data_IF_421644004679
#
_entry.id   IF_421644004679
#
_cell.length_a   1.000
_cell.length_b   1.000
_cell.length_c   1.000
_cell.angle_alpha   90.00
_cell.angle_beta   90.00
_cell.angle_gamma   90.00
#
_symmetry.space_group_name_H-M   'P 1'
#
loop_
_entity.id
_entity.type
_entity.pdbx_description
1 polymer ?
#
# COMPACT_ATOMS: atom_id res chain seq x y z
N UNK A 1 -4.58 4.13 15.51
CA UNK A 1 -5.69 3.32 15.37
C UNK A 1 -6.23 3.67 14.04
N UNK A 2 -6.20 2.30 13.44
CA UNK A 2 -6.99 2.56 11.84
C UNK A 2 -8.41 2.47 11.83
N UNK A 3 -9.49 3.61 11.28
CA UNK A 3 -10.65 4.26 11.68
C UNK A 3 -11.09 4.43 9.88
N UNK A 4 -10.63 4.16 8.75
CA UNK A 4 -11.17 3.42 7.56
C UNK A 4 -10.49 4.68 6.68
N UNK A 5 -10.79 4.47 5.54
CA UNK A 5 -10.43 5.33 4.38
C UNK A 5 -11.50 5.77 4.09
N UNK A 6 -11.54 7.27 3.75
CA UNK A 6 -12.78 8.15 3.43
C UNK A 6 -13.10 8.64 1.96
N UNK A 7 -13.86 9.24 1.65
CA UNK A 7 -14.18 9.81 0.75
C UNK A 7 -13.11 11.04 -0.09
N UNK A 8 -12.77 11.37 1.45
CA UNK A 8 -11.46 12.17 0.96
C UNK A 8 -9.95 11.30 0.19
N UNK A 9 -9.72 10.42 0.49
CA UNK A 9 -8.83 9.43 0.31
C UNK A 9 -9.20 8.94 -1.59
N UNK A 10 -10.54 8.54 -1.69
CA UNK A 10 -10.74 8.59 -3.11
C UNK A 10 -10.30 10.11 -3.93
N UNK A 11 -10.98 10.78 -3.61
CA UNK A 11 -11.09 12.31 -4.12
C UNK A 11 -9.87 12.88 -4.26
N UNK A 12 -8.71 12.43 -3.00
CA UNK A 12 -7.39 13.08 -3.27
C UNK A 12 -6.29 11.89 -4.50
N UNK A 13 -6.57 10.74 -4.27
CA UNK A 13 -5.82 9.44 -5.48
C UNK A 13 -6.78 10.04 -6.86
N UNK A 14 -7.90 10.48 -7.21
CA UNK A 14 -8.31 10.66 -8.51
C UNK A 14 -8.03 11.80 -8.96
N UNK A 15 -7.85 13.16 -8.22
CA UNK A 15 -7.12 14.50 -8.18
C UNK A 15 -5.37 14.05 -8.63
N UNK A 16 -5.13 13.55 -7.88
CA UNK A 16 -3.86 13.16 -8.16
C UNK A 16 -3.21 12.32 -9.63
N UNK A 17 -4.11 11.63 -10.22
CA UNK A 17 -3.81 10.72 -11.62
C UNK A 17 -4.47 11.59 -12.23
N UNK A 18 -5.07 13.01 -12.15
CA UNK A 18 -5.66 14.05 -13.09
C UNK A 18 -4.02 15.35 -12.98
N UNK A 19 -3.74 15.29 -11.99
CA UNK A 19 -2.71 16.15 -11.85
C UNK A 19 -1.28 15.68 -11.19
N UNK A 20 -0.82 14.45 -12.01
CA UNK A 20 0.80 13.76 -11.15
C UNK A 20 2.03 14.68 -11.26
N UNK A 21 2.41 15.99 -11.27
CA UNK A 21 3.26 16.61 -10.85
C UNK A 21 3.72 17.07 -9.54
N UNK A 22 4.78 17.29 -9.59
CA UNK A 22 5.30 17.51 -8.28
C UNK A 22 4.90 19.22 -7.68
N UNK A 23 4.93 19.88 -8.44
CA UNK A 23 4.22 21.26 -8.24
C UNK A 23 2.70 20.68 -7.19
N UNK A 24 1.82 20.44 -7.92
CA UNK A 24 0.58 19.70 -7.67
C UNK A 24 0.39 18.86 -5.88
N UNK A 25 1.39 18.22 -6.39
CA UNK A 25 1.79 17.06 -5.46
C UNK A 25 2.02 17.97 -3.41
N UNK A 26 3.02 18.60 -3.69
CA UNK A 26 3.65 19.24 -2.61
C UNK A 26 2.88 20.08 -2.01
N UNK A 27 1.50 20.87 -3.10
CA UNK A 27 0.45 21.87 -2.60
C UNK A 27 -0.70 21.03 -1.40
N UNK A 28 -0.62 19.93 -2.19
CA UNK A 28 -1.34 18.72 -1.47
C UNK A 28 -0.90 17.35 -0.35
N UNK A 29 0.14 17.80 -0.08
CA UNK A 29 0.98 17.10 0.60
C UNK A 29 -0.08 16.47 2.00
N UNK A 30 -0.23 17.45 2.54
CA UNK A 30 -1.41 17.62 3.77
C UNK A 30 -2.06 16.27 3.60
N UNK A 31 -2.96 16.44 2.91
CA UNK A 31 -4.04 15.81 2.16
C UNK A 31 -3.93 14.42 2.09
N UNK A 32 -2.53 14.39 1.58
CA UNK A 32 -2.08 12.50 1.36
C UNK A 32 -1.26 12.16 2.57
N UNK A 33 -0.94 12.85 3.27
CA UNK A 33 -0.46 12.28 4.50
C UNK A 33 -1.90 11.89 5.87
N UNK A 34 -2.88 13.06 5.79
CA UNK A 34 -4.25 13.02 6.52
C UNK A 34 -4.98 11.54 5.90
N UNK A 35 -4.89 11.57 4.51
CA UNK A 35 -5.92 11.08 4.00
C UNK A 35 -5.93 9.56 3.37
N UNK A 36 -4.66 9.46 3.06
CA UNK A 36 -3.96 7.78 2.54
C UNK A 36 -2.80 7.61 3.68
N UNK A 37 -1.76 8.33 3.62
CA UNK A 37 -0.56 7.64 4.55
C UNK A 37 -0.49 7.26 5.43
N UNK A 38 -0.68 8.30 6.60
CA UNK A 38 -1.88 7.83 7.75
C UNK A 38 -2.93 6.89 7.76
N UNK A 39 -3.50 6.63 7.21
CA UNK A 39 -4.54 5.20 7.30
C UNK A 39 -4.13 3.96 7.27
N UNK A 40 -3.05 4.41 5.51
CA UNK A 40 -2.19 3.28 5.28
C UNK A 40 -1.49 2.46 6.17
N UNK A 41 -0.98 3.43 6.88
CA UNK A 41 0.21 2.81 8.01
C UNK A 41 -0.32 2.03 8.99
N UNK A 42 -1.15 3.20 9.38
CA UNK A 42 -2.20 2.03 10.88
C UNK A 42 -2.58 0.94 10.04
N UNK A 43 -3.05 0.98 9.23
CA UNK A 43 -3.72 -0.23 9.19
C UNK A 43 -2.90 -1.52 8.57
N UNK A 44 -1.90 -1.26 8.04
CA UNK A 44 -0.48 -2.16 7.68
C UNK A 44 -0.26 -2.81 8.88
N UNK A 45 0.23 -1.66 10.02
CA UNK A 45 0.63 -1.97 11.34
C UNK A 45 -0.39 -3.08 12.43
N UNK A 46 -1.78 -2.50 11.84
CA UNK A 46 -2.99 -3.82 12.86
C UNK A 46 -2.91 -4.79 12.36
N UNK A 47 -2.87 -5.02 10.98
CA UNK A 47 -2.71 -6.42 10.80
C UNK A 47 -1.92 -7.38 11.01
N UNK A 48 -0.53 -6.70 10.13
CA UNK A 48 1.08 -7.00 10.74
C UNK A 48 0.47 -7.95 12.62
N UNK A 49 0.34 -6.60 13.46
CA UNK A 49 0.19 -7.42 14.92
C UNK A 49 -0.99 -8.26 14.81
N UNK A 50 -2.06 -8.05 14.31
CA UNK A 50 -2.80 -9.61 14.63
C UNK A 50 -2.45 -10.73 14.14
N UNK A 51 -1.71 -10.78 12.99
CA UNK A 51 -1.13 -11.55 12.11
C UNK A 51 0.07 -12.48 13.15
N UNK A 52 1.00 -11.25 14.07
CA UNK A 52 2.07 -11.85 14.98
C UNK A 52 0.93 -12.79 15.85
N UNK A 53 0.29 -12.01 16.11
CA UNK A 53 -0.57 -12.85 17.75
C UNK A 53 -1.34 -14.00 17.21
N UNK A 54 -1.86 -14.03 15.79
CA UNK A 54 -2.09 -15.24 15.25
C UNK A 54 -1.28 -16.29 14.97
N UNK A 55 0.00 -16.31 14.30
CA UNK A 55 1.16 -17.30 14.18
C UNK A 55 2.54 -16.64 14.55
N UNK A 56 2.66 -16.56 16.37
CA UNK A 56 3.39 -16.58 16.93
C UNK A 56 5.08 -16.84 16.53
N UNK A 57 4.60 -17.92 15.84
CA UNK A 57 6.13 -18.64 15.39
C UNK A 57 6.27 -18.41 13.88
N UNK A 58 5.87 -17.47 13.14
CA UNK A 58 6.22 -17.73 11.96
C UNK A 58 6.55 -16.05 11.63
N UNK A 59 7.63 -15.34 11.51
CA UNK A 59 7.89 -14.04 11.68
C UNK A 59 7.50 -13.69 10.17
N UNK A 60 7.39 -12.82 9.80
CA UNK A 60 6.62 -12.20 8.77
C UNK A 60 7.28 -10.61 8.21
N UNK A 61 7.30 -10.15 7.43
CA UNK A 61 8.28 -9.06 6.51
C UNK A 61 6.92 -8.53 6.00
N UNK A 62 6.82 -7.13 6.61
CA UNK A 62 6.07 -6.23 6.24
C UNK A 62 6.64 -4.89 5.04
N UNK A 63 5.89 -5.06 3.88
CA UNK A 63 6.81 -3.99 3.10
C UNK A 63 5.55 -2.80 2.71
N UNK A 64 5.54 -1.83 2.79
CA UNK A 64 4.58 -0.46 2.26
C UNK A 64 5.36 0.13 1.37
N UNK A 65 3.88 0.45 0.30
CA UNK A 65 4.85 0.79 -0.70
C UNK A 65 4.81 2.57 -0.63
N UNK A 66 5.62 2.75 -1.35
CA UNK A 66 6.06 4.45 -1.75
C UNK A 66 5.03 4.49 -2.65
N UNK A 67 4.71 6.38 -2.18
CA UNK A 67 4.01 6.82 -3.49
C UNK A 67 4.66 7.12 -4.63
N UNK A 68 5.70 7.48 -4.49
CA UNK A 68 6.62 7.37 -5.80
C UNK A 68 7.04 6.75 -6.59
N UNK A 69 6.88 6.91 -7.89
CA UNK A 69 7.33 5.93 -8.81
C UNK A 69 8.90 5.82 -9.07
N UNK A 70 9.35 4.80 -9.17
CA UNK A 70 10.71 4.22 -9.98
C UNK A 70 11.14 5.90 -11.04
N UNK A 71 11.92 6.47 -11.00
CA UNK A 71 12.09 7.65 -12.23
C UNK A 71 12.85 7.43 -13.03
N UNK A 72 13.52 5.78 -13.19
CA UNK A 72 14.08 5.34 -14.06
C UNK A 72 12.60 4.59 -14.85
N UNK A 73 11.56 4.24 -14.41
CA UNK A 73 10.49 3.48 -15.12
C UNK A 73 8.97 4.24 -15.23
N UNK A 74 9.22 5.42 -15.74
CA UNK A 74 8.44 6.53 -15.60
C UNK A 74 7.38 6.06 -17.04
N UNK A 75 8.24 6.40 -18.25
CA UNK A 75 7.27 5.39 -19.55
C UNK A 75 6.33 6.70 -19.76
N UNK A 76 6.93 8.47 -19.71
CA UNK A 76 5.69 9.04 -19.81
C UNK A 76 4.69 9.28 -18.59
N UNK A 77 4.63 8.79 -17.53
CA UNK A 77 3.24 8.85 -16.73
C UNK A 77 4.31 9.59 -15.64
N UNK A 78 3.50 10.73 -14.91
CA UNK A 78 3.86 11.38 -13.68
C UNK A 78 4.38 10.48 -12.52
N UNK A 79 5.55 10.94 -11.59
CA UNK A 79 5.95 10.49 -11.23
C UNK A 79 5.83 9.89 -9.58
N UNK A 80 3.94 9.80 -9.42
CA UNK A 80 3.03 9.20 -8.60
C UNK A 80 2.47 8.39 -9.14
N UNK A 81 2.41 7.33 -8.20
CA UNK A 81 1.64 6.03 -8.26
C UNK A 81 0.21 6.36 -8.12
N UNK A 82 -0.66 5.59 -9.15
CA UNK A 82 -2.01 5.73 -9.06
C UNK A 82 -2.58 5.10 -7.95
N UNK A 83 -1.79 3.47 -7.50
CA UNK A 83 -2.41 2.75 -6.52
C UNK A 83 -1.35 2.29 -5.22
N UNK A 84 -1.48 2.75 -3.76
CA UNK A 84 -0.97 2.36 -2.89
C UNK A 84 -1.07 0.77 -2.95
N UNK A 85 0.20 -0.10 -1.68
CA UNK A 85 0.08 -1.28 -1.49
C UNK A 85 0.29 -1.44 0.03
N UNK A 86 0.32 -2.64 0.29
CA UNK A 86 1.01 -2.68 1.45
C UNK A 86 1.44 -5.17 1.41
N UNK A 87 2.32 -5.63 1.59
CA UNK A 87 2.28 -6.84 1.74
C UNK A 87 3.11 -7.23 2.69
N UNK A 88 2.39 -8.78 3.19
CA UNK A 88 3.07 -9.47 4.30
C UNK A 88 3.57 -10.70 3.57
N UNK A 89 5.11 -10.84 3.46
CA UNK A 89 5.53 -12.51 3.03
C UNK A 89 5.99 -12.91 4.53
N UNK A 90 5.81 -14.36 4.66
CA UNK A 90 6.87 -14.78 5.47
C UNK A 90 8.64 -14.97 5.56
N UNK A 91 9.33 -14.50 6.43
CA UNK A 91 10.55 -14.26 6.52
C UNK A 91 11.57 -15.38 6.23
N UNK A 92 11.11 -16.68 6.47
CA UNK A 92 11.66 -17.99 5.72
C UNK A 92 10.82 -18.19 5.19
N UNK A 93 12.15 -18.88 3.75
CA UNK A 93 11.73 -19.68 2.54
C UNK A 93 10.86 -20.69 2.90
N UNK A 94 9.44 -20.84 3.30
CA UNK A 94 8.54 -21.99 3.44
C UNK A 94 8.53 -22.51 1.97
N UNK A 95 8.19 -23.84 2.17
CA UNK A 95 7.65 -24.87 0.75
C UNK A 95 6.00 -24.63 1.15
N UNK A 96 6.10 -23.47 0.31
CA UNK A 96 4.43 -22.77 0.03
C UNK A 96 4.01 -22.10 0.54
N UNK A 97 4.87 -20.95 0.51
CA UNK A 97 5.00 -19.53 1.29
C UNK A 97 4.04 -18.74 0.50
N UNK A 98 3.03 -18.12 1.33
CA UNK A 98 2.18 -17.25 0.20
C UNK A 98 2.34 -15.47 0.75
N UNK A 99 2.01 -14.95 0.51
CA UNK A 99 1.90 -13.16 0.08
C UNK A 99 0.61 -13.00 0.37
N UNK A 100 0.56 -12.04 1.45
CA UNK A 100 -0.58 -11.01 1.85
C UNK A 100 -0.82 -10.10 1.41
N UNK A 101 -1.71 -9.40 1.00
CA UNK A 101 -1.61 -8.30 0.24
C UNK A 101 -2.85 -7.20 0.60
N UNK A 102 -2.83 -6.27 0.41
CA UNK A 102 -3.80 -5.09 0.16
C UNK A 102 -3.67 -3.82 -0.93
N UNK A 103 -4.09 -3.55 -1.24
CA UNK A 103 -4.22 -2.49 -2.31
C UNK A 103 -5.67 -1.50 -2.41
N UNK A 104 -4.96 -0.17 -2.52
CA UNK A 104 -6.22 0.80 -3.17
C UNK A 104 -5.47 1.46 -4.22
N UNK A 105 -6.94 1.67 -4.69
CA UNK A 105 -6.86 3.22 -6.08
C UNK A 105 -8.10 3.65 -5.55
N UNK A 106 -8.06 4.72 -6.42
CA UNK A 106 -8.98 5.93 -6.58
C UNK A 106 -10.94 5.40 -6.40
N UNK A 107 -10.98 4.27 -6.80
CA UNK A 107 -12.18 2.96 -7.04
C UNK A 107 -12.41 2.36 -6.70
N UNK A 108 -11.25 1.56 -6.42
CA UNK A 108 -11.21 0.06 -5.69
C UNK A 108 -10.55 -0.01 -4.07
N UNK A 109 -10.46 -1.11 -3.78
CA UNK A 109 -9.60 -1.69 -2.88
C UNK A 109 -9.50 -3.12 -3.01
N UNK A 110 -8.24 -3.98 -2.89
CA UNK A 110 -8.04 -5.71 -3.15
C UNK A 110 -7.40 -5.88 -1.74
N UNK A 111 -7.98 -6.84 -1.50
CA UNK A 111 -6.84 -8.00 -0.23
C UNK A 111 -6.80 -9.87 -0.94
N UNK A 112 -5.91 -10.23 -1.02
CA UNK A 112 -5.66 -11.14 -1.26
C UNK A 112 -4.21 -12.21 -0.96
N UNK A 113 -4.13 -13.03 -1.76
CA UNK A 113 -2.96 -14.12 -0.99
C UNK A 113 -2.66 -14.22 -2.28
N UNK A 114 -0.97 -14.74 -2.64
CA UNK A 114 -0.29 -14.96 -3.87
C UNK A 114 0.32 -16.84 -3.39
N UNK A 115 -0.20 -17.47 -3.67
CA UNK A 115 0.61 -18.96 -3.18
C UNK A 115 1.91 -18.88 -4.45
N UNK A 116 2.53 -19.53 -4.30
CA UNK A 116 3.04 -20.01 -5.32
C UNK A 116 3.71 -21.48 -4.93
N UNK A 117 4.19 -21.95 -5.86
CA UNK A 117 4.85 -23.74 -5.25
C UNK A 117 6.08 -23.65 -6.64
N UNK A 118 7.09 -24.25 -5.66
CA UNK A 118 8.08 -24.81 -6.57
C UNK A 118 7.50 -25.80 -7.22
N UNK A 119 7.41 -25.89 -8.81
CA UNK A 119 7.48 -27.10 -9.32
C UNK A 119 8.46 -28.24 -9.18
#
# INVERSE_FOLDING_TARGET
MFTGFSQETSEFMMNLALNNDRPWFERHREIYERSLKKPMDELAKEVMAEMVRRFPDDPFELHISRIYRDARRLFGRGPYKEELWFSMKPSRSMEGGGTLFFGIDALSWQVGCDFWRDP
#
